data_IF_190738007331
#
_entry.id   IF_190738007331
#
_cell.length_a   1.000
_cell.length_b   1.000
_cell.length_c   1.000
_cell.angle_alpha   90.00
_cell.angle_beta   90.00
_cell.angle_gamma   90.00
#
_symmetry.space_group_name_H-M   'P 1'
#
loop_
_entity.id
_entity.type
_entity.pdbx_description
1 polymer ?
#
# COMPACT_ATOMS: atom_id res chain seq x y z
N UNK A 1 -25.51 -1.46 30.08
CA UNK A 1 -24.68 -1.95 29.50
C UNK A 1 -24.12 -1.15 28.05
N UNK A 2 -23.22 0.32 28.99
CA UNK A 2 -22.70 0.96 27.52
C UNK A 2 -22.05 0.73 26.54
N UNK A 3 -22.49 0.28 25.40
CA UNK A 3 -21.82 0.03 24.09
C UNK A 3 -21.14 1.54 24.12
N UNK A 4 -19.89 1.38 24.43
CA UNK A 4 -18.76 2.20 24.39
C UNK A 4 -18.52 2.25 22.71
N UNK A 5 -19.39 2.07 21.47
CA UNK A 5 -18.57 2.32 20.23
C UNK A 5 -17.30 2.99 20.60
N UNK A 6 -16.18 2.66 20.07
CA UNK A 6 -14.70 3.27 19.93
C UNK A 6 -15.01 4.67 19.04
N UNK A 7 -14.55 5.61 19.34
CA UNK A 7 -14.21 6.65 17.76
C UNK A 7 -13.68 6.27 16.88
N UNK A 8 -14.75 6.60 15.47
CA UNK A 8 -14.13 6.03 14.28
C UNK A 8 -13.08 7.22 14.33
N UNK A 9 -11.78 6.63 13.66
CA UNK A 9 -10.68 7.20 13.20
C UNK A 9 -10.37 7.32 11.90
N UNK A 10 -10.13 8.29 10.96
CA UNK A 10 -10.08 8.52 9.79
C UNK A 10 -8.25 9.14 9.81
N UNK A 11 -7.79 8.17 9.17
CA UNK A 11 -6.55 8.74 8.71
C UNK A 11 -6.08 9.08 7.07
N UNK A 12 -5.64 9.78 6.93
CA UNK A 12 -5.48 10.31 5.18
C UNK A 12 -4.30 9.73 4.44
N UNK A 13 -3.96 9.14 3.66
CA UNK A 13 -3.13 9.13 2.51
C UNK A 13 -2.65 9.52 1.65
N UNK A 14 -1.21 10.02 1.05
CA UNK A 14 -1.21 10.72 0.58
C UNK A 14 -0.51 10.07 -0.61
N UNK A 15 -0.99 10.28 -1.82
CA UNK A 15 -0.57 9.13 -2.88
C UNK A 15 0.49 9.82 -3.87
N UNK A 16 1.96 8.94 -3.88
CA UNK A 16 2.88 9.59 -4.73
C UNK A 16 2.28 10.06 -5.91
N UNK A 17 3.24 10.88 -7.26
CA UNK A 17 2.92 11.04 -8.42
C UNK A 17 3.12 9.57 -9.26
N UNK A 18 2.35 9.22 -9.86
CA UNK A 18 2.37 8.14 -10.88
C UNK A 18 2.94 8.86 -11.81
N UNK A 19 3.92 8.09 -12.75
CA UNK A 19 5.05 8.42 -13.63
C UNK A 19 4.43 8.16 -15.14
N UNK A 20 3.34 7.03 -14.97
CA UNK A 20 2.83 6.44 -16.35
C UNK A 20 1.48 7.43 -16.17
N UNK A 21 1.49 7.82 -16.89
CA UNK A 21 -0.09 8.47 -17.51
C UNK A 21 -1.07 7.38 -17.10
N UNK A 22 -1.43 6.50 -17.63
CA UNK A 22 -2.04 5.36 -17.58
C UNK A 22 -2.79 5.16 -16.43
N UNK A 23 -1.53 4.70 -15.83
CA UNK A 23 -1.95 3.72 -14.17
C UNK A 23 -2.58 5.44 -13.12
N UNK A 24 -1.41 6.74 -13.75
CA UNK A 24 -2.26 8.03 -12.96
C UNK A 24 -3.32 8.21 -12.84
N UNK A 25 -4.11 7.80 -13.45
CA UNK A 25 -5.87 8.00 -14.32
C UNK A 25 -6.28 6.84 -13.31
N UNK A 26 -5.97 6.05 -12.61
CA UNK A 26 -6.35 4.79 -12.18
C UNK A 26 -5.71 4.88 -10.54
N UNK A 27 -4.97 4.95 -10.40
CA UNK A 27 -3.72 4.92 -8.78
C UNK A 27 -4.93 4.90 -8.07
N UNK A 28 -5.45 6.24 -7.80
CA UNK A 28 -6.21 6.44 -6.72
C UNK A 28 -7.16 5.40 -6.25
N UNK A 29 -7.75 4.85 -7.06
CA UNK A 29 -8.77 3.80 -6.90
C UNK A 29 -8.18 2.29 -6.54
N UNK A 30 -6.92 2.06 -7.35
CA UNK A 30 -6.45 0.87 -7.45
C UNK A 30 -5.83 1.14 -6.19
N UNK A 31 -4.96 2.18 -5.56
CA UNK A 31 -4.67 1.52 -4.04
C UNK A 31 -5.40 1.82 -2.90
N UNK A 32 -6.75 2.47 -3.33
CA UNK A 32 -8.33 2.30 -2.45
C UNK A 32 -8.48 0.71 -2.69
N UNK A 33 -8.40 0.16 -3.53
CA UNK A 33 -8.73 -1.72 -3.69
C UNK A 33 -7.57 -2.38 -3.13
N UNK A 34 -6.55 -1.58 -3.10
CA UNK A 34 -5.34 -2.58 -1.98
C UNK A 34 -5.23 -2.32 -0.86
N UNK A 35 -5.31 -0.91 -0.42
CA UNK A 35 -5.15 -0.84 0.97
C UNK A 35 -6.83 -1.55 1.73
N UNK A 36 -7.57 -1.73 1.12
CA UNK A 36 -9.05 -2.22 1.17
C UNK A 36 -8.77 -3.52 1.67
N UNK A 37 -8.08 -4.41 0.76
CA UNK A 37 -7.27 -5.79 0.96
C UNK A 37 -6.13 -6.20 2.26
N UNK A 38 -5.57 -5.08 2.15
CA UNK A 38 -4.12 -5.38 2.89
C UNK A 38 -4.14 -4.59 4.28
N UNK A 39 -4.99 -3.83 4.45
CA UNK A 39 -5.48 -2.70 6.16
C UNK A 39 -6.33 -3.52 6.48
N UNK A 40 -6.26 -4.58 7.80
CA UNK A 40 -6.62 -5.39 8.24
C UNK A 40 -7.84 -4.83 9.18
N UNK A 41 -7.54 -3.29 10.00
CA UNK A 41 -8.64 -2.82 10.67
C UNK A 41 -9.42 -1.64 10.28
N UNK A 42 -9.27 -1.32 8.66
CA UNK A 42 -9.96 -0.61 7.82
C UNK A 42 -11.05 -0.77 7.36
N UNK A 43 -11.97 0.06 7.86
CA UNK A 43 -13.73 -0.64 7.59
C UNK A 43 -13.94 0.08 5.98
N UNK A 44 -13.34 1.27 6.17
CA UNK A 44 -13.28 2.12 4.44
C UNK A 44 -12.18 2.55 4.01
N UNK A 45 -12.15 2.52 2.39
CA UNK A 45 -10.88 3.09 1.85
C UNK A 45 -11.39 3.70 0.87
N UNK A 46 -11.38 5.33 0.94
CA UNK A 46 -12.31 5.99 -0.20
C UNK A 46 -11.29 7.21 -0.70
N UNK A 47 -11.14 7.73 -2.49
CA UNK A 47 -10.24 9.10 -2.44
C UNK A 47 -11.16 9.95 -1.42
N UNK A 48 -10.38 10.75 -1.19
CA UNK A 48 -11.00 12.65 -0.56
C UNK A 48 -9.97 13.83 -1.12
N UNK A 49 -10.69 14.80 -1.69
CA UNK A 49 -10.13 15.64 -1.78
C UNK A 49 -9.67 16.70 -0.40
N UNK A 50 -8.90 17.50 -0.24
CA UNK A 50 -8.84 18.42 0.89
C UNK A 50 -7.75 19.37 0.60
N UNK A 51 -8.08 20.84 0.30
CA UNK A 51 -7.67 21.89 -0.31
C UNK A 51 -7.74 21.55 -1.95
N UNK A 52 -8.01 20.77 -2.61
CA UNK A 52 -7.59 20.25 -3.80
C UNK A 52 -6.56 19.46 -3.98
N UNK A 53 -6.02 18.73 -2.90
CA UNK A 53 -5.20 18.08 -2.91
C UNK A 53 -6.29 16.31 -2.89
N UNK A 54 -5.57 15.66 -3.65
CA UNK A 54 -6.11 14.29 -3.85
C UNK A 54 -5.89 13.03 -2.03
N UNK A 55 -6.48 12.93 -1.50
CA UNK A 55 -5.44 11.39 -0.29
C UNK A 55 -7.08 10.43 -0.87
N UNK A 56 -6.68 9.65 0.27
CA UNK A 56 -7.39 7.77 0.27
C UNK A 56 -7.66 8.64 2.11
N UNK A 57 -9.09 8.48 1.97
CA UNK A 57 -9.37 8.52 3.74
C UNK A 57 -8.96 6.82 3.86
N UNK A 58 -8.43 6.55 4.70
CA UNK A 58 -8.52 5.60 5.15
C UNK A 58 -9.66 5.62 7.03
N UNK A 59 -10.56 4.64 6.77
CA UNK A 59 -11.49 4.45 8.51
C UNK A 59 -11.22 3.45 9.00
N UNK A 60 -11.62 3.43 10.18
CA UNK A 60 -10.92 2.36 11.24
C UNK A 60 -11.61 2.92 12.77
N UNK A 61 -12.03 1.89 13.02
CA UNK A 61 -11.95 1.27 14.43
C UNK A 61 -10.89 2.26 15.73
N UNK A 62 -10.92 3.61 15.69
CA UNK A 62 -9.94 4.11 16.34
C UNK A 62 -8.41 4.06 15.50
N UNK A 63 -7.34 4.09 15.90
CA UNK A 63 -6.17 4.68 15.38
C UNK A 63 -5.27 3.87 14.81
N UNK A 64 -5.09 3.77 13.29
CA UNK A 64 -4.46 2.33 12.72
C UNK A 64 -3.31 2.05 13.69
N UNK A 65 -3.44 0.98 13.36
CA UNK A 65 -2.18 0.04 14.09
C UNK A 65 -0.77 -0.60 13.43
N UNK A 66 -0.06 -1.03 14.20
CA UNK A 66 1.29 -1.42 13.24
C UNK A 66 1.05 -2.11 11.59
N UNK A 67 0.48 -2.92 12.13
CA UNK A 67 0.05 -3.72 10.51
C UNK A 67 -0.64 -3.07 9.85
N UNK A 68 -1.69 -2.08 9.76
CA UNK A 68 -2.21 -1.03 8.97
C UNK A 68 -1.24 -0.20 8.48
N UNK A 69 -0.18 0.68 9.29
CA UNK A 69 0.90 1.54 8.96
C UNK A 69 1.72 0.75 7.82
N UNK A 70 2.11 -0.58 8.23
CA UNK A 70 2.98 -1.53 7.32
C UNK A 70 2.37 -1.70 6.44
N UNK A 71 1.19 -2.24 6.03
CA UNK A 71 0.51 -2.32 4.50
C UNK A 71 0.57 -0.51 4.13
N UNK A 72 -0.11 0.57 4.69
CA UNK A 72 0.16 1.67 3.71
C UNK A 72 1.71 1.45 3.01
N UNK A 73 2.44 1.79 4.38
CA UNK A 73 3.76 1.93 4.36
C UNK A 73 4.19 0.75 2.23
N UNK A 74 3.86 -0.34 2.60
CA UNK A 74 4.35 -1.50 1.49
C UNK A 74 3.07 -0.90 0.21
N UNK A 75 2.23 -0.20 0.32
CA UNK A 75 1.24 0.21 -0.54
C UNK A 75 1.86 0.20 -1.91
N UNK A 76 1.42 0.47 -3.23
CA UNK A 76 2.01 1.05 -4.59
C UNK A 76 1.83 2.25 -4.71
N UNK A 77 1.06 3.12 -3.91
CA UNK A 77 1.29 4.75 -4.38
C UNK A 77 1.01 5.85 -3.41
N UNK A 78 1.00 4.77 -1.66
CA UNK A 78 0.95 5.83 -0.62
C UNK A 78 2.77 6.33 -0.77
N UNK A 79 2.41 7.78 -0.19
CA UNK A 79 3.73 8.51 -0.17
C UNK A 79 4.02 9.22 1.90
N UNK A 80 2.77 9.66 1.85
CA UNK A 80 3.09 9.87 3.28
C UNK A 80 1.26 9.57 3.87
N UNK A 81 1.25 9.30 5.62
CA UNK A 81 0.47 8.93 6.11
C UNK A 81 -0.11 10.58 7.53
N UNK A 82 -1.20 10.51 7.31
CA UNK A 82 -1.75 11.37 8.23
C UNK A 82 -2.94 11.13 9.15
N UNK A 83 -3.21 11.30 10.39
CA UNK A 83 -4.20 11.56 11.13
C UNK A 83 -4.76 12.82 10.82
N UNK A 84 -6.48 12.12 10.72
CA UNK A 84 -7.20 13.47 9.98
C UNK A 84 -7.86 14.20 11.04
N UNK A 85 -7.87 15.25 11.71
CA UNK A 85 -8.66 16.04 12.81
C UNK A 85 -9.70 17.04 12.11
N UNK A 86 -10.28 17.01 11.15
CA UNK A 86 -11.17 17.87 10.65
C UNK A 86 -10.82 19.03 10.06
N UNK A 87 -9.50 19.63 10.25
CA UNK A 87 -9.00 20.72 10.22
C UNK A 87 -7.52 20.89 10.12
N UNK A 88 -7.01 20.20 10.74
CA UNK A 88 -5.39 19.37 10.81
C UNK A 88 -4.95 17.94 10.04
N UNK A 89 -4.05 17.99 9.23
CA UNK A 89 -3.37 16.72 9.24
C UNK A 89 -1.88 16.83 10.26
N UNK A 90 -2.58 15.48 11.16
CA UNK A 90 -1.00 14.73 12.13
C UNK A 90 -0.16 14.20 11.37
N UNK A 91 1.04 14.09 11.18
CA UNK A 91 1.72 13.52 10.37
C UNK A 91 2.05 12.16 11.16
N UNK A 92 1.73 11.34 10.75
CA UNK A 92 1.93 9.60 11.41
C UNK A 92 3.53 9.27 10.48
N UNK A 93 4.10 8.24 11.24
CA UNK A 93 5.49 8.04 10.64
C UNK A 93 5.18 6.75 10.35
N UNK A 94 5.57 6.43 9.20
CA UNK A 94 5.17 5.30 7.89
C UNK A 94 6.46 4.50 8.24
N UNK A 95 6.66 2.80 9.27
CA UNK A 95 8.02 1.95 8.41
C UNK A 95 8.96 2.09 7.35
N UNK A 96 9.81 1.82 7.79
CA UNK A 96 10.61 1.79 6.67
C UNK A 96 10.87 0.08 6.08
N UNK A 97 10.11 0.34 5.28
CA UNK A 97 10.02 -1.15 4.28
C UNK A 97 10.77 -1.70 3.28
N UNK A 98 11.32 -0.46 2.76
CA UNK A 98 12.15 -1.13 1.52
C UNK A 98 13.38 -1.09 2.05
N UNK A 99 13.95 -2.62 0.86
CA UNK A 99 15.47 -3.09 1.44
C UNK A 99 16.61 -2.96 0.67
N UNK A 100 15.41 -2.37 -0.73
CA UNK A 100 17.06 -1.68 -1.69
C UNK A 100 16.67 -0.33 -2.03
N UNK A 101 17.47 0.55 -2.12
CA UNK A 101 17.29 1.75 -2.77
C UNK A 101 16.60 1.68 -3.72
N UNK A 102 16.10 3.03 -3.52
CA UNK A 102 15.16 3.48 -4.78
C UNK A 102 15.64 3.55 -6.06
N UNK A 103 17.23 4.32 -6.24
CA UNK A 103 18.54 4.66 -6.68
C UNK A 103 18.34 3.24 -7.68
N UNK A 104 18.46 1.98 -6.74
CA UNK A 104 19.01 1.29 -7.97
C UNK A 104 17.58 0.77 -8.63
N UNK A 105 16.37 0.85 -8.51
CA UNK A 105 15.32 0.41 -8.62
C UNK A 105 14.93 1.00 -9.76
N UNK A 106 15.04 2.59 -9.76
CA UNK A 106 14.98 3.45 -10.87
C UNK A 106 15.20 3.89 -11.91
N UNK A 107 16.89 3.08 -12.42
CA UNK A 107 17.28 2.80 -13.10
C UNK A 107 16.58 2.93 -14.75
N UNK A 108 17.39 3.14 -15.73
CA UNK A 108 16.63 4.48 -17.13
C UNK A 108 15.27 3.89 -17.53
N UNK A 109 14.37 4.45 -17.89
CA UNK A 109 13.25 3.72 -18.74
C UNK A 109 13.43 3.44 -20.02
N UNK A 110 13.23 1.85 -19.65
CA UNK A 110 13.44 1.63 -21.35
C UNK A 110 12.34 1.43 -21.97
N UNK A 111 12.30 0.92 -23.03
CA UNK A 111 11.02 0.17 -24.22
C UNK A 111 10.62 -1.06 -23.54
N UNK A 112 9.12 -1.29 -23.10
CA UNK A 112 8.73 -2.39 -21.59
C UNK A 112 9.33 -2.86 -20.98
N UNK A 113 10.03 -1.67 -20.07
CA UNK A 113 9.96 -2.10 -18.40
C UNK A 113 7.93 -1.49 -17.68
N UNK A 114 8.07 -2.62 -16.80
CA UNK A 114 6.36 -3.16 -16.68
C UNK A 114 6.66 -2.00 -15.47
N UNK A 115 5.24 -1.11 -15.05
CA UNK A 115 5.18 -0.12 -14.13
C UNK A 115 5.72 -0.73 -13.02
N UNK A 116 6.15 -0.37 -11.80
CA UNK A 116 6.94 -0.57 -10.49
C UNK A 116 5.50 -0.40 -9.57
N UNK A 117 5.19 0.64 -9.72
CA UNK A 117 3.92 0.58 -8.94
C UNK A 117 2.58 -0.36 -9.69
N UNK A 118 2.60 -0.28 -10.36
CA UNK A 118 1.50 -1.49 -10.49
C UNK A 118 1.93 -2.63 -10.38
N UNK A 119 3.16 -3.14 -10.84
CA UNK A 119 3.92 -4.41 -10.15
C UNK A 119 3.81 -4.34 -8.44
N UNK A 120 4.07 -3.65 -7.64
CA UNK A 120 3.81 -4.00 -6.27
C UNK A 120 2.30 -3.81 -6.05
N UNK A 121 1.74 -3.16 -6.76
CA UNK A 121 -0.35 -3.65 -6.31
C UNK A 121 -0.56 -4.81 -6.96
N UNK A 122 0.15 -5.74 -7.47
CA UNK A 122 -0.08 -6.91 -8.30
C UNK A 122 0.50 -7.91 -6.88
N UNK A 123 1.53 -7.81 -6.44
CA UNK A 123 2.21 -8.65 -5.24
C UNK A 123 1.47 -8.23 -4.56
N UNK A 124 1.11 -7.50 -3.86
CA UNK A 124 0.36 -6.70 -2.44
C UNK A 124 -0.81 -7.47 -2.10
N UNK A 125 -1.60 -7.76 -3.89
CA UNK A 125 -3.04 -8.03 -3.78
C UNK A 125 -2.41 -9.57 -3.83
N UNK A 126 -1.64 -10.33 -4.69
CA UNK A 126 -1.78 -11.56 -4.63
C UNK A 126 -0.93 -12.28 -3.34
N UNK A 127 -0.52 -11.61 -2.50
CA UNK A 127 0.07 -11.70 -1.17
C UNK A 127 -1.57 -11.88 0.06
N UNK A 128 -2.45 -10.61 -0.16
CA UNK A 128 -3.55 -10.34 0.51
C UNK A 128 -4.79 -11.94 0.28
N UNK A 129 -4.52 -12.19 -1.07
CA UNK A 129 -5.30 -13.51 -1.96
C UNK A 129 -5.09 -14.77 -1.36
N UNK A 130 -3.66 -15.07 -0.65
CA UNK A 130 -3.10 -16.28 -0.09
C UNK A 130 -4.07 -16.76 0.53
N UNK A 131 -4.50 -18.07 0.72
CA UNK A 131 -5.20 -19.16 1.90
C UNK A 131 -4.49 -20.22 2.09
N UNK A 132 -4.80 -20.89 2.82
CA UNK A 132 -4.86 -22.26 3.35
C UNK A 132 -3.43 -22.14 3.60
N UNK A 133 -2.27 -23.21 3.83
CA UNK A 133 -0.76 -23.30 3.59
C UNK A 133 0.22 -22.12 3.47
N UNK A 134 0.00 -21.71 2.75
CA UNK A 134 0.29 -20.40 2.26
C UNK A 134 0.43 -19.43 3.25
N UNK A 135 -1.28 -18.92 3.25
CA UNK A 135 -1.34 -17.82 4.23
C UNK A 135 -0.81 -18.22 5.68
N UNK A 136 -0.81 -19.50 5.97
CA UNK A 136 -0.03 -20.08 7.24
C UNK A 136 1.22 -20.25 7.27
N UNK A 137 2.14 -20.43 6.10
CA UNK A 137 3.64 -20.00 6.50
C UNK A 137 3.86 -18.99 6.52
N UNK A 138 3.06 -17.42 5.94
CA UNK A 138 3.52 -16.29 5.37
C UNK A 138 2.91 -15.82 6.74
N UNK A 139 2.23 -16.19 7.70
CA UNK A 139 1.79 -15.36 8.88
C UNK A 139 2.35 -16.09 10.31
N UNK A 140 3.38 -17.25 9.63
CA UNK A 140 4.57 -18.09 10.57
C UNK A 140 5.92 -17.38 10.47
N UNK A 141 5.96 -16.20 9.56
CA UNK A 141 7.18 -15.41 9.22
C UNK A 141 7.56 -16.47 8.18
N UNK A 142 7.33 -17.53 7.01
CA UNK A 142 8.15 -18.34 6.54
C UNK A 142 8.21 -17.48 5.07
N UNK A 143 9.39 -17.25 4.92
CA UNK A 143 9.54 -17.32 3.37
C UNK A 143 8.74 -17.80 1.63
N UNK A 144 8.01 -16.77 1.72
CA UNK A 144 7.22 -17.20 0.24
C UNK A 144 8.44 -17.77 -0.87
N UNK A 145 7.82 -18.49 -2.24
CA UNK A 145 9.20 -18.19 -2.89
C UNK A 145 7.93 -18.02 -4.53
N UNK A 146 8.36 -16.51 -4.70
CA UNK A 146 7.32 -15.77 -6.00
C UNK A 146 8.25 -16.64 -7.22
N UNK A 147 7.41 -16.78 -8.44
CA UNK A 147 8.15 -17.80 -9.26
C UNK A 147 7.12 -16.12 -11.06
N UNK A 148 8.24 -15.81 -11.27
CA UNK A 148 7.61 -15.20 -12.24
C UNK A 148 8.01 -15.45 -13.71
N UNK A 149 7.51 -16.53 -14.75
CA UNK A 149 7.81 -17.44 -15.55
C UNK A 149 8.23 -16.32 -16.99
N UNK A 150 8.01 -14.66 -16.92
CA UNK A 150 8.32 -13.77 -17.76
C UNK A 150 8.86 -12.41 -16.65
N UNK A 151 10.07 -12.97 -16.15
CA UNK A 151 10.16 -12.06 -15.37
C UNK A 151 11.03 -10.85 -16.29
N UNK A 152 11.37 -11.13 -17.19
CA UNK A 152 12.02 -9.44 -18.16
C UNK A 152 13.18 -9.38 -17.70
N UNK A 153 13.19 -8.07 -17.42
CA UNK A 153 14.14 -7.78 -16.52
C UNK A 153 14.20 -7.61 -15.13
N UNK A 154 13.58 -7.88 -14.53
CA UNK A 154 13.22 -9.07 -13.34
C UNK A 154 12.31 -7.52 -12.03
N UNK A 155 11.66 -6.63 -12.60
CA UNK A 155 10.74 -5.37 -11.93
C UNK A 155 9.77 -6.37 -10.93
N UNK A 156 9.13 -7.78 -11.41
CA UNK A 156 7.93 -8.36 -10.40
C UNK A 156 9.29 -8.99 -9.24
N UNK A 157 10.83 -9.45 -9.65
CA UNK A 157 11.56 -9.92 -8.66
C UNK A 157 12.34 -9.14 -7.29
N UNK A 158 12.09 -7.86 -8.24
CA UNK A 158 12.70 -6.63 -7.34
C UNK A 158 11.61 -5.40 -6.52
N UNK A 159 10.40 -5.90 -7.11
CA UNK A 159 9.66 -5.48 -5.52
C UNK A 159 9.15 -6.82 -4.88
N UNK A 160 9.13 -7.65 -5.34
CA UNK A 160 9.22 -9.19 -4.20
C UNK A 160 10.44 -9.21 -3.33
N UNK A 161 11.30 -8.63 -3.29
CA UNK A 161 12.83 -8.45 -2.48
C UNK A 161 12.22 -7.27 -1.64
N UNK A 162 11.32 -6.20 -1.86
CA UNK A 162 11.29 -5.54 -0.96
C UNK A 162 9.72 -5.94 -0.01
N UNK A 163 9.31 -6.95 -0.11
CA UNK A 163 8.60 -7.48 0.48
C UNK A 163 8.55 -8.67 1.91
N UNK A 164 10.32 -8.66 1.25
CA UNK A 164 10.68 -9.51 2.63
C UNK A 164 11.31 -10.77 2.20
#
# INVERSE_FOLDING_TARGET
>A
VHDTMSPMSESLVLLAPAANHVYAGQAGRLCAAELSLTCPNATLVVPLAVAGVEYLAVRSEGPLQSTDLAAVARSSAALACFEYRGDLLAPIELPQVDVVDEDLVTIPKYRGKTNEQFTRLLLNVTLAGLSGAAAARRDQGARLAILDPMAGRGTTLQEALDEG
#
